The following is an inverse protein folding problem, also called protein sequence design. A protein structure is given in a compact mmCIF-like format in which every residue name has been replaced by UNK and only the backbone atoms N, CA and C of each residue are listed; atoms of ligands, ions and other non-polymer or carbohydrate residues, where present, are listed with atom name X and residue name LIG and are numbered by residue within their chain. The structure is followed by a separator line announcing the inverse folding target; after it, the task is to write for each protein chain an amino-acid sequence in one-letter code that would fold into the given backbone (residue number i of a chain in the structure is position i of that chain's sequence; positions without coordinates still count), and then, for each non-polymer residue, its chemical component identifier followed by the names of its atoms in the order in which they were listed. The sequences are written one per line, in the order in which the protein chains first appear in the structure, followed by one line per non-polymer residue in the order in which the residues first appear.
data_IF_490109151536
#
_entry.id   IF_490109151536
#
_cell.length_a   1.000
_cell.length_b   1.000
_cell.length_c   1.000
_cell.angle_alpha   90.00
_cell.angle_beta   90.00
_cell.angle_gamma   90.00
#
_symmetry.space_group_name_H-M   'P 1'
#
loop_
_entity.id
_entity.type
_entity.pdbx_description
1 polymer ?
#
# COMPACT_ATOMS: atom_id res chain seq x y z
N UNK A 1 -18.63 28.67 -61.25
CA UNK A 1 -18.49 30.02 -60.54
C UNK A 1 -18.83 29.77 -59.43
N UNK A 2 -18.22 28.79 -58.54
CA UNK A 2 -18.49 28.58 -57.52
C UNK A 2 -17.72 29.23 -56.42
N UNK A 3 -18.87 29.65 -55.51
CA UNK A 3 -18.23 30.58 -54.44
C UNK A 3 -17.98 29.66 -53.04
N UNK A 4 -16.78 30.14 -52.30
CA UNK A 4 -16.64 29.47 -50.99
C UNK A 4 -16.65 31.06 -50.24
N UNK A 5 -17.39 29.78 -49.06
CA UNK A 5 -17.74 30.98 -47.97
C UNK A 5 -16.33 30.81 -47.41
N UNK A 6 -15.89 32.14 -47.05
CA UNK A 6 -14.84 32.61 -46.01
C UNK A 6 -15.09 32.89 -44.84
N UNK A 7 -14.95 31.71 -43.75
CA UNK A 7 -15.09 31.86 -42.42
C UNK A 7 -13.99 32.89 -41.62
N UNK A 8 -15.34 34.11 -41.35
CA UNK A 8 -14.18 34.96 -40.40
C UNK A 8 -14.24 34.29 -39.21
N UNK A 9 -13.44 33.75 -38.31
CA UNK A 9 -13.36 33.65 -36.74
C UNK A 9 -13.26 35.32 -36.62
N UNK A 10 -14.00 35.75 -35.48
CA UNK A 10 -14.05 36.97 -34.65
C UNK A 10 -13.11 37.37 -33.45
N UNK A 11 -12.16 38.03 -33.71
CA UNK A 11 -11.04 38.32 -32.47
C UNK A 11 -12.00 37.95 -31.20
N UNK A 12 -13.18 37.67 -30.88
CA UNK A 12 -14.05 37.31 -29.79
C UNK A 12 -13.68 36.14 -29.71
N UNK A 13 -14.05 35.68 -30.76
CA UNK A 13 -14.21 33.71 -30.89
C UNK A 13 -13.27 33.70 -29.96
N UNK A 14 -12.09 33.86 -30.43
CA UNK A 14 -10.35 33.75 -30.38
C UNK A 14 -9.90 34.08 -28.60
N UNK A 15 -10.86 34.90 -28.35
CA UNK A 15 -10.53 35.52 -27.12
C UNK A 15 -11.03 34.82 -26.05
N UNK A 16 -12.39 34.40 -26.54
CA UNK A 16 -13.53 33.24 -25.26
C UNK A 16 -12.83 32.09 -25.20
N UNK A 17 -11.67 31.26 -26.69
CA UNK A 17 -11.21 30.00 -26.35
C UNK A 17 -10.39 29.96 -25.66
N UNK A 18 -9.42 31.40 -25.38
CA UNK A 18 -8.43 31.56 -24.48
C UNK A 18 -8.62 31.49 -23.71
N UNK A 19 -9.53 32.35 -22.99
CA UNK A 19 -10.61 32.15 -21.39
C UNK A 19 -10.65 31.08 -20.93
N UNK A 20 -11.53 30.28 -21.82
CA UNK A 20 -12.42 29.21 -21.77
C UNK A 20 -11.31 27.66 -21.66
N UNK A 21 -10.04 27.76 -22.02
CA UNK A 21 -8.72 27.69 -22.14
C UNK A 21 -8.16 27.68 -20.38
N UNK A 22 -7.85 28.98 -20.41
CA UNK A 22 -7.07 29.02 -18.35
C UNK A 22 -7.67 28.99 -17.60
N UNK A 23 -9.83 29.20 -17.80
CA UNK A 23 -9.99 28.94 -16.92
C UNK A 23 -10.05 26.94 -16.76
N UNK A 24 -10.48 26.53 -17.39
CA UNK A 24 -9.99 24.53 -17.57
C UNK A 24 -8.69 24.57 -16.52
N UNK A 25 -7.27 25.31 -17.08
CA UNK A 25 -6.29 24.99 -16.56
C UNK A 25 -6.18 25.52 -15.21
N UNK A 26 -6.99 26.66 -14.55
CA UNK A 26 -6.97 26.74 -13.46
C UNK A 26 -8.00 25.93 -12.67
N UNK A 27 -9.06 25.35 -13.27
CA UNK A 27 -9.93 24.66 -12.20
C UNK A 27 -9.01 23.45 -12.38
N UNK A 28 -7.87 23.13 -13.27
CA UNK A 28 -7.75 21.62 -12.88
C UNK A 28 -6.34 22.15 -11.70
N UNK A 29 -5.80 22.88 -12.00
CA UNK A 29 -5.22 23.14 -10.78
C UNK A 29 -5.28 23.69 -9.56
N UNK A 30 -7.08 23.99 -9.30
CA UNK A 30 -7.36 24.45 -8.06
C UNK A 30 -8.40 23.12 -7.71
N UNK A 31 -7.77 22.06 -8.07
CA UNK A 31 -8.04 20.48 -7.46
C UNK A 31 -7.56 19.54 -7.27
N UNK A 32 -6.03 20.12 -7.37
CA UNK A 32 -5.02 19.11 -7.00
C UNK A 32 -4.50 19.69 -5.24
N UNK A 33 -5.65 19.86 -4.52
CA UNK A 33 -4.99 20.84 -3.20
C UNK A 33 -5.07 19.39 -2.41
N UNK A 34 -4.28 18.39 -1.63
CA UNK A 34 -4.44 17.31 -0.72
C UNK A 34 -4.68 15.96 -1.33
N UNK A 35 -3.55 15.80 -1.74
CA UNK A 35 -3.12 13.86 -1.92
C UNK A 35 -1.96 14.33 -1.19
N UNK A 36 -1.35 14.61 -0.48
CA UNK A 36 -0.18 14.49 0.46
C UNK A 36 0.38 13.28 -0.42
N UNK A 37 1.54 13.25 -0.82
CA UNK A 37 2.16 11.98 -1.03
C UNK A 37 3.58 11.25 -0.38
N UNK A 38 2.48 11.25 0.71
CA UNK A 38 3.23 10.56 1.81
C UNK A 38 3.33 9.10 1.78
N UNK A 39 4.66 8.36 1.16
CA UNK A 39 4.48 6.70 1.03
C UNK A 39 4.93 6.10 2.66
N UNK A 40 5.56 5.04 2.85
CA UNK A 40 6.39 4.69 3.48
C UNK A 40 7.03 3.09 2.46
N UNK A 41 8.28 3.30 2.77
CA UNK A 41 8.49 1.61 2.06
C UNK A 41 9.67 0.90 3.44
N UNK A 42 8.98 -0.07 3.43
CA UNK A 42 9.38 -1.15 4.20
C UNK A 42 10.75 -2.12 3.14
N UNK A 43 12.05 -2.25 3.32
CA UNK A 43 12.49 -2.92 2.10
C UNK A 43 13.50 -4.17 2.86
N UNK A 44 14.33 -3.96 4.21
CA UNK A 44 15.11 -4.31 4.95
C UNK A 44 16.26 -4.51 4.26
N UNK A 45 16.25 -3.88 3.31
CA UNK A 45 18.14 -4.05 2.26
C UNK A 45 19.27 -3.76 3.32
N UNK A 46 18.49 -2.99 4.69
CA UNK A 46 19.86 -2.38 5.24
C UNK A 46 20.25 -3.48 6.60
N UNK A 47 19.42 -4.52 6.70
CA UNK A 47 19.90 -5.92 7.50
C UNK A 47 18.73 -5.89 8.92
N UNK A 48 17.88 -4.38 8.75
CA UNK A 48 17.20 -4.15 10.43
C UNK A 48 15.90 -4.22 9.79
N UNK A 49 14.72 -4.41 11.06
CA UNK A 49 13.43 -5.18 10.61
C UNK A 49 12.59 -3.85 10.91
N UNK A 50 13.39 -2.39 10.90
CA UNK A 50 12.50 -1.09 9.85
C UNK A 50 11.81 -1.03 11.52
N UNK A 51 12.14 -2.13 12.29
CA UNK A 51 10.56 -1.48 13.71
C UNK A 51 9.28 -2.67 13.95
N UNK A 52 9.64 -3.63 13.08
CA UNK A 52 8.54 -4.20 13.04
C UNK A 52 8.35 -5.49 14.24
N UNK A 53 9.32 -5.43 15.32
CA UNK A 53 9.89 -6.32 16.64
C UNK A 53 8.87 -5.42 17.59
N UNK A 54 7.71 -5.41 17.47
CA UNK A 54 6.90 -5.30 18.55
C UNK A 54 6.01 -6.35 18.25
N UNK A 55 5.80 -7.63 18.65
CA UNK A 55 4.82 -8.19 18.84
C UNK A 55 3.82 -7.49 19.61
N UNK A 56 2.43 -7.92 19.52
CA UNK A 56 1.21 -7.07 20.21
C UNK A 56 1.23 -6.90 21.51
N UNK A 57 2.41 -7.42 22.21
CA UNK A 57 2.75 -7.69 23.60
C UNK A 57 3.41 -6.07 23.79
N UNK A 58 3.66 -5.28 22.79
CA UNK A 58 4.74 -4.08 23.08
C UNK A 58 5.77 -4.30 23.75
N UNK A 59 6.40 -5.21 23.34
CA UNK A 59 8.08 -5.62 23.89
C UNK A 59 8.55 -5.27 22.96
N UNK A 60 9.35 -4.25 22.87
CA UNK A 60 10.44 -3.42 21.82
C UNK A 60 11.88 -4.07 22.05
N UNK A 61 12.12 -5.01 22.75
CA UNK A 61 12.92 -6.03 22.84
C UNK A 61 12.97 -7.08 21.68
N UNK A 62 12.19 -7.06 21.35
CA UNK A 62 12.15 -8.31 20.04
C UNK A 62 12.25 -7.52 18.71
N UNK A 63 13.24 -8.94 18.12
CA UNK A 63 13.64 -7.94 16.70
C UNK A 63 13.20 -9.05 15.46
N UNK A 64 12.97 -9.00 14.64
CA UNK A 64 12.68 -10.47 13.50
C UNK A 64 13.83 -9.97 12.88
N UNK A 65 14.03 -11.36 12.37
CA UNK A 65 16.22 -12.01 12.18
C UNK A 65 15.21 -11.54 10.27
N UNK A 66 16.33 -10.70 9.70
CA UNK A 66 16.58 -10.27 8.22
C UNK A 66 17.33 -11.21 7.34
N UNK A 67 16.76 -11.76 7.00
CA UNK A 67 17.67 -12.68 5.93
C UNK A 67 17.62 -12.86 4.83
N UNK A 68 18.53 -13.05 3.82
CA UNK A 68 18.48 -13.20 2.49
C UNK A 68 18.32 -14.32 1.85
N UNK A 69 16.86 -14.24 1.08
CA UNK A 69 15.91 -15.40 1.05
C UNK A 69 15.30 -15.18 -0.58
N UNK A 70 15.40 -15.66 -1.27
CA UNK A 70 14.67 -15.65 -2.64
C UNK A 70 15.35 -14.41 -3.62
N UNK A 71 16.78 -13.84 -2.90
CA UNK A 71 17.30 -13.08 -3.75
C UNK A 71 17.47 -11.65 -3.19
N UNK A 72 16.35 -11.44 -2.02
CA UNK A 72 16.28 -10.29 -1.34
C UNK A 72 16.81 -10.47 -0.01
N UNK A 73 16.49 -8.89 0.49
CA UNK A 73 16.43 -9.65 2.57
C UNK A 73 15.03 -9.10 2.86
N UNK A 74 14.79 -10.06 3.55
CA UNK A 74 13.74 -10.28 3.92
C UNK A 74 13.15 -11.01 5.56
N UNK A 75 12.60 -10.17 5.92
CA UNK A 75 11.85 -9.90 7.13
C UNK A 75 11.45 -11.43 7.73
N UNK A 76 11.72 -12.33 8.32
CA UNK A 76 11.27 -13.83 9.24
C UNK A 76 10.56 -13.83 9.66
N UNK A 77 9.39 -14.29 9.98
CA UNK A 77 8.59 -14.34 10.94
C UNK A 77 8.06 -15.93 11.25
N UNK A 78 8.15 -16.47 12.31
CA UNK A 78 7.95 -17.64 12.95
C UNK A 78 6.04 -17.38 13.39
N UNK A 79 5.71 -18.42 13.10
CA UNK A 79 4.68 -19.06 13.61
C UNK A 79 4.63 -19.78 14.64
N UNK A 80 4.16 -19.11 15.87
CA UNK A 80 4.91 -19.27 17.12
C UNK A 80 3.28 -19.51 18.06
N UNK A 81 2.15 -19.50 17.97
CA UNK A 81 1.35 -19.69 18.48
C UNK A 81 0.41 -18.35 18.77
N UNK A 82 1.17 -17.39 18.43
CA UNK A 82 0.36 -15.85 18.59
C UNK A 82 -0.53 -16.02 17.33
N UNK A 83 -1.62 -15.12 17.43
CA UNK A 83 -2.53 -14.57 16.47
C UNK A 83 -1.94 -13.24 15.71
N UNK A 84 -1.27 -12.62 15.71
CA UNK A 84 -0.83 -11.11 16.08
C UNK A 84 0.95 -11.28 16.00
N UNK A 85 1.44 -11.57 14.72
CA UNK A 85 2.59 -12.14 14.89
C UNK A 85 4.02 -11.24 14.75
N UNK A 86 3.69 -10.26 13.53
CA UNK A 86 4.67 -9.05 13.78
C UNK A 86 3.71 -7.65 13.53
N UNK A 87 4.01 -6.61 14.31
CA UNK A 87 3.96 -5.44 13.95
C UNK A 87 5.18 -4.22 13.81
N UNK A 88 4.35 -3.39 13.07
CA UNK A 88 4.77 -1.77 12.72
C UNK A 88 4.07 -1.29 13.53
N UNK A 89 4.77 -0.86 15.38
CA UNK A 89 4.00 0.43 15.76
C UNK A 89 5.02 1.67 16.33
N UNK A 90 4.66 2.55 16.23
CA UNK A 90 5.81 3.93 17.01
C UNK A 90 5.24 5.35 16.20
N UNK A 91 5.91 6.20 16.62
CA UNK A 91 5.33 7.22 16.93
C UNK A 91 6.54 8.40 15.90
N UNK A 92 7.31 7.57 15.21
CA UNK A 92 8.23 8.10 13.76
C UNK A 92 7.20 9.13 12.76
N UNK A 93 8.03 9.64 12.64
CA UNK A 93 7.15 10.90 11.19
C UNK A 93 7.22 10.00 10.04
N UNK A 94 8.08 9.04 9.07
CA UNK A 94 7.53 8.90 7.97
C UNK A 94 6.73 7.82 7.84
N UNK A 95 6.71 7.05 8.86
CA UNK A 95 5.09 5.73 9.27
C UNK A 95 4.18 6.57 9.49
N UNK A 96 3.94 7.22 10.61
CA UNK A 96 3.04 7.51 11.14
C UNK A 96 2.15 8.33 10.36
N UNK A 97 2.78 9.46 9.26
CA UNK A 97 2.70 10.39 8.65
C UNK A 97 1.98 9.56 7.27
N UNK A 98 2.59 8.64 6.78
CA UNK A 98 1.71 7.51 5.50
C UNK A 98 0.77 6.93 6.31
N UNK A 99 0.74 6.65 7.06
CA UNK A 99 -0.11 5.77 7.80
C UNK A 99 -1.46 6.81 8.44
N UNK A 100 -1.29 7.89 8.77
CA UNK A 100 -2.49 8.97 9.70
C UNK A 100 -2.64 9.29 7.61
N UNK A 101 -1.84 9.57 6.45
CA UNK A 101 -3.06 9.84 5.62
C UNK A 101 -3.82 8.79 5.12
N UNK A 102 -3.57 7.47 4.73
CA UNK A 102 -4.04 6.69 4.65
C UNK A 102 -5.54 6.31 4.89
N UNK A 103 -4.98 6.32 6.44
CA UNK A 103 -6.39 6.30 7.49
C UNK A 103 -7.97 7.26 7.02
N UNK A 104 -6.80 8.67 6.80
CA UNK A 104 -7.96 9.86 6.64
C UNK A 104 -8.51 9.43 5.40
N UNK A 105 -7.86 8.98 4.12
CA UNK A 105 -8.46 8.85 2.91
C UNK A 105 -8.33 7.25 2.26
N UNK A 106 -8.64 6.43 2.74
CA UNK A 106 -8.51 4.67 3.03
C UNK A 106 -9.18 3.94 1.09
N UNK A 107 -9.90 5.19 0.11
CA UNK A 107 -9.98 5.31 -1.21
C UNK A 107 -8.51 5.36 -1.94
N UNK A 108 -8.04 6.01 -1.42
CA UNK A 108 -6.59 7.10 -2.28
C UNK A 108 -5.30 6.36 -1.66
N UNK A 109 -5.33 5.75 -0.66
CA UNK A 109 -4.17 4.26 -0.64
C UNK A 109 -3.91 3.10 -0.98
N UNK A 110 -2.91 2.39 -0.63
CA UNK A 110 -3.17 0.90 -0.97
C UNK A 110 -1.56 0.36 0.25
N UNK A 111 -2.29 -0.37 0.78
CA UNK A 111 -1.43 -1.12 1.33
C UNK A 111 -1.02 -2.47 0.59
N UNK A 112 0.46 -2.94 0.71
CA UNK A 112 0.96 -4.16 -0.01
C UNK A 112 2.19 -4.63 0.64
N UNK A 113 2.39 -6.03 0.50
CA UNK A 113 3.50 -6.32 0.85
C UNK A 113 4.09 -7.75 -0.21
N UNK A 114 5.20 -8.11 -0.17
CA UNK A 114 5.81 -9.30 -0.40
C UNK A 114 5.60 -10.24 0.59
N UNK A 115 5.66 -11.77 -0.15
CA UNK A 115 5.39 -12.80 0.87
C UNK A 115 6.12 -13.63 -0.39
N UNK A 116 6.66 -14.78 1.37
CA UNK A 116 7.58 -15.90 0.29
C UNK A 116 7.60 -17.00 1.59
N UNK A 117 7.40 -18.12 1.53
CA UNK A 117 7.24 -18.93 1.61
C UNK A 117 7.96 -20.69 1.02
N UNK A 118 9.31 -21.19 1.51
CA UNK A 118 9.85 -21.98 1.54
C UNK A 118 9.87 -22.78 2.48
N UNK A 119 8.79 -24.26 1.78
CA UNK A 119 8.35 -25.27 2.61
C UNK A 119 9.77 -26.33 2.76
N UNK A 120 10.66 -26.29 2.15
CA UNK A 120 11.79 -26.90 2.02
C UNK A 120 12.68 -26.70 3.55
N UNK A 121 12.35 -25.21 3.88
CA UNK A 121 13.14 -25.18 4.93
C UNK A 121 13.03 -25.49 6.52
N UNK A 122 11.42 -25.73 6.71
CA UNK A 122 11.09 -26.44 7.70
C UNK A 122 10.08 -27.26 7.51
N UNK A 123 10.88 -28.66 6.73
CA UNK A 123 10.20 -29.67 6.63
C UNK A 123 9.06 -30.36 7.95
N UNK A 124 7.67 -30.62 7.58
CA UNK A 124 7.18 -30.90 8.87
C UNK A 124 6.44 -30.02 9.95
N UNK A 125 7.21 -28.86 9.61
CA UNK A 125 6.37 -27.42 10.93
C UNK A 125 5.16 -26.94 10.22
N UNK A 126 4.68 -26.64 8.97
CA UNK A 126 3.82 -26.06 8.36
C UNK A 126 2.30 -26.08 8.45
N UNK A 127 2.30 -27.92 9.10
CA UNK A 127 0.71 -28.72 9.42
C UNK A 127 -0.05 -28.67 8.25
N UNK A 128 -1.58 -28.82 8.10
CA UNK A 128 -2.42 -28.74 7.25
C UNK A 128 -3.05 -27.29 6.22
N UNK A 129 -2.55 -26.39 6.93
CA UNK A 129 -2.76 -24.76 6.33
C UNK A 129 -1.79 -24.04 7.15
N UNK A 130 -1.72 -22.91 5.96
CA UNK A 130 -1.37 -21.87 6.40
C UNK A 130 -2.26 -20.77 5.97
N UNK A 131 -2.29 -19.63 6.58
CA UNK A 131 -3.38 -18.11 5.78
C UNK A 131 -2.06 -17.19 6.78
N UNK A 132 -2.41 -15.89 5.59
CA UNK A 132 -1.45 -14.96 6.27
C UNK A 132 -2.80 -13.82 5.67
N UNK A 133 -2.55 -12.94 6.94
CA UNK A 133 -3.68 -11.57 6.60
C UNK A 133 -2.84 -10.39 7.07
N UNK A 134 -3.52 -9.43 7.31
CA UNK A 134 -2.85 -8.20 7.86
C UNK A 134 -3.58 -7.63 8.96
N UNK A 135 -3.68 -6.80 9.67
CA UNK A 135 -4.49 -6.02 10.68
C UNK A 135 -4.19 -4.45 10.88
N UNK A 136 -5.23 -3.50 11.07
CA UNK A 136 -4.53 -2.54 11.45
C UNK A 136 -5.61 -2.08 13.03
N UNK A 137 -4.87 -1.56 14.15
CA UNK A 137 -5.23 -0.99 14.94
C UNK A 137 -4.67 0.21 15.93
N UNK A 138 -5.56 0.52 16.82
CA UNK A 138 -5.18 1.69 17.25
C UNK A 138 -4.90 1.93 18.68
N UNK A 139 -4.84 0.84 19.26
CA UNK A 139 -3.79 0.94 20.57
C UNK A 139 -4.77 0.46 21.98
N UNK A 140 -6.08 0.76 21.63
CA UNK A 140 -7.22 0.83 22.75
C UNK A 140 -8.45 -0.27 23.24
N UNK A 141 -8.87 -0.88 24.03
CA UNK A 141 -9.39 -2.33 24.22
C UNK A 141 -10.55 -2.25 23.08
N UNK A 142 -11.10 -2.10 22.33
CA UNK A 142 -12.15 -2.57 21.55
C UNK A 142 -12.75 -0.64 20.81
N UNK A 143 -11.80 -0.18 20.13
CA UNK A 143 -12.24 0.85 19.13
C UNK A 143 -10.56 1.28 17.87
N UNK A 144 -10.43 0.95 17.11
CA UNK A 144 -10.85 -0.04 15.74
C UNK A 144 -9.83 -0.54 15.63
N UNK A 145 -10.17 -1.96 15.67
CA UNK A 145 -9.20 -2.88 15.62
C UNK A 145 -9.84 -4.00 13.85
N UNK A 146 -9.13 -3.79 12.98
CA UNK A 146 -9.72 -4.47 11.46
C UNK A 146 -9.18 -5.04 11.42
N UNK A 147 -9.29 -6.50 11.15
CA UNK A 147 -8.48 -7.76 10.90
C UNK A 147 -9.00 -8.64 9.47
N UNK A 148 -8.23 -9.81 8.96
CA UNK A 148 -8.10 -10.47 7.39
C UNK A 148 -9.46 -11.60 8.11
N UNK A 149 -9.22 -11.76 9.67
CA UNK A 149 -9.68 -12.75 10.28
C UNK A 149 -10.61 -12.89 10.71
N UNK A 150 -11.75 -13.51 11.44
CA UNK A 150 -11.96 -15.03 11.09
C UNK A 150 -12.93 -14.36 9.62
N UNK A 151 -13.29 -13.68 9.34
CA UNK A 151 -14.99 -13.41 8.82
C UNK A 151 -14.45 -12.55 7.50
N UNK A 152 -13.16 -11.68 7.17
CA UNK A 152 -12.89 -10.81 5.41
C UNK A 152 -11.73 -11.24 5.06
N UNK A 153 -11.67 -12.42 4.56
CA UNK A 153 -10.83 -12.76 3.49
C UNK A 153 -9.13 -12.25 3.97
N UNK A 154 -8.98 -13.42 4.27
CA UNK A 154 -7.37 -13.94 4.09
C UNK A 154 -6.67 -13.55 2.75
N UNK A 155 -5.47 -12.74 3.15
CA UNK A 155 -4.78 -12.40 2.05
C UNK A 155 -3.97 -13.31 0.91
N UNK A 156 -3.62 -14.47 1.59
CA UNK A 156 -3.04 -16.31 1.50
C UNK A 156 -3.61 -17.06 2.05
N UNK A 157 -3.68 -18.01 1.32
CA UNK A 157 -3.50 -19.19 1.56
C UNK A 157 -2.74 -20.43 1.27
N UNK A 158 -2.21 -21.41 2.07
CA UNK A 158 -1.49 -22.23 1.57
C UNK A 158 -2.19 -23.73 2.32
N UNK A 159 -2.43 -24.88 1.33
CA UNK A 159 -3.30 -26.01 1.43
C UNK A 159 -1.84 -27.02 2.25
N UNK A 160 -2.29 -27.99 3.08
CA UNK A 160 -1.55 -28.72 3.19
C UNK A 160 -0.51 -29.45 2.32
N UNK A 161 -1.06 -29.58 0.91
CA UNK A 161 -0.44 -30.61 -0.32
C UNK A 161 0.50 -29.39 -0.21
N UNK A 162 0.25 -27.92 -0.69
CA UNK A 162 1.39 -27.01 -1.09
C UNK A 162 2.05 -27.46 -0.19
N UNK A 163 2.08 -27.05 1.15
CA UNK A 163 2.76 -27.75 2.61
C UNK A 163 3.57 -28.74 2.65
N UNK A 164 3.29 -29.21 2.10
CA UNK A 164 4.16 -30.90 2.55
C UNK A 164 5.34 -30.88 1.10
N UNK A 165 4.98 -29.88 0.30
CA UNK A 165 5.73 -30.33 -1.42
C UNK A 165 6.64 -30.35 -1.19
N UNK A 166 7.53 -29.36 -0.35
CA UNK A 166 9.04 -28.92 -1.00
C UNK A 166 9.41 -28.04 -1.65
N UNK A 167 8.37 -27.51 -1.78
CA UNK A 167 7.89 -26.37 -3.06
C UNK A 167 8.52 -24.48 -1.99
N UNK A 168 8.92 -23.34 -2.90
CA UNK A 168 8.78 -22.21 -3.05
C UNK A 168 7.17 -21.43 -3.32
N UNK A 169 6.32 -20.80 -2.20
CA UNK A 169 5.47 -20.16 -2.54
C UNK A 169 5.25 -18.42 -2.38
N UNK A 170 5.47 -17.60 -3.58
CA UNK A 170 5.29 -16.29 -3.46
C UNK A 170 4.64 -15.27 -4.20
N UNK A 171 4.35 -14.36 -3.99
CA UNK A 171 3.82 -13.08 -4.17
C UNK A 171 3.50 -11.79 -4.00
N UNK A 172 2.69 -11.06 -4.17
CA UNK A 172 2.60 -10.07 -3.85
C UNK A 172 0.98 -9.67 -3.40
N UNK A 173 0.98 -9.37 -2.25
CA UNK A 173 -0.26 -8.53 -1.83
C UNK A 173 -0.84 -6.95 -1.89
N UNK A 174 -1.62 -6.56 -2.62
CA UNK A 174 -1.52 -5.18 -2.77
C UNK A 174 -3.20 -4.68 -2.75
N UNK A 175 -3.62 -4.13 -1.73
CA UNK A 175 -5.08 -4.05 -1.71
C UNK A 175 -5.28 -2.15 -1.66
N UNK A 176 -6.50 -1.53 -1.88
CA UNK A 176 -6.76 -0.69 -1.34
C UNK A 176 -7.08 -0.19 0.33
N UNK A 177 -6.61 0.50 1.61
CA UNK A 177 -7.10 0.42 2.75
C UNK A 177 -9.11 0.55 2.08
N UNK A 178 -9.64 1.14 1.57
CA UNK A 178 -10.97 0.99 1.72
C UNK A 178 -11.12 -0.32 1.32
N UNK A 179 -10.93 -1.18 0.06
CA UNK A 179 -11.39 -2.67 -0.04
C UNK A 179 -11.22 -3.20 1.32
N UNK A 180 -10.06 -3.26 1.51
CA UNK A 180 -9.44 -3.94 2.86
C UNK A 180 -10.18 -3.69 4.24
N UNK A 181 -10.28 -2.63 4.52
CA UNK A 181 -10.52 -2.22 5.84
C UNK A 181 -11.90 -1.28 6.35
N UNK A 182 -12.62 -0.78 4.88
CA UNK A 182 -13.64 -0.29 4.54
C UNK A 182 -13.81 1.47 4.30
N UNK A 183 -14.41 2.03 4.74
CA UNK A 183 -14.79 3.60 4.98
C UNK A 183 -13.54 4.42 5.40
N UNK A 184 -13.39 5.74 5.99
CA UNK A 184 -12.34 6.31 6.90
C UNK A 184 -12.89 5.99 7.78
N UNK A 185 -11.59 5.66 8.70
CA UNK A 185 -11.57 5.38 10.28
C UNK A 185 -12.33 6.85 11.00
N UNK A 186 -12.77 6.71 12.50
CA UNK A 186 -13.06 7.53 13.22
C UNK A 186 -11.99 8.48 13.37
N UNK A 187 -12.59 9.48 13.99
CA UNK A 187 -11.22 10.76 14.28
C UNK A 187 -10.82 9.95 15.70
N UNK A 188 -11.14 8.96 16.62
CA UNK A 188 -10.40 7.98 17.78
C UNK A 188 -9.22 7.49 17.52
N UNK A 189 -9.30 7.00 16.31
CA UNK A 189 -8.96 5.73 15.30
C UNK A 189 -7.31 6.72 14.87
N UNK A 190 -7.60 7.96 14.66
CA UNK A 190 -6.25 9.00 14.02
C UNK A 190 -5.83 9.59 15.28
N UNK A 191 -6.57 9.21 16.26
CA UNK A 191 -5.94 10.44 17.26
C UNK A 191 -5.00 9.33 18.19
N UNK A 192 -4.98 7.67 18.51
CA UNK A 192 -4.82 7.01 19.05
C UNK A 192 -3.29 6.73 19.33
N UNK A 193 -2.80 6.39 20.04
CA UNK A 193 -1.43 6.86 21.04
C UNK A 193 -0.25 5.32 20.48
N UNK A 194 -0.70 4.17 19.73
CA UNK A 194 0.19 3.24 19.16
C UNK A 194 -0.80 2.97 17.89
N UNK A 195 -0.83 3.60 17.09
CA UNK A 195 -0.97 3.05 15.53
C UNK A 195 -0.45 2.25 14.72
N UNK A 196 -1.25 0.88 14.28
CA UNK A 196 -0.33 -0.48 14.15
C UNK A 196 -0.96 -0.72 12.87
N UNK A 197 0.41 -0.96 12.17
CA UNK A 197 -0.01 -2.03 10.82
C UNK A 197 1.01 -3.24 10.98
N UNK A 198 -0.27 -4.55 11.14
CA UNK A 198 0.89 -5.78 11.70
C UNK A 198 0.00 -6.64 10.53
N UNK A 199 1.01 -8.41 10.54
CA UNK A 199 0.74 -9.35 9.99
C UNK A 199 0.14 -10.62 11.16
N UNK A 200 -1.07 -11.34 10.25
CA UNK A 200 -1.11 -12.42 10.99
C UNK A 200 -0.95 -13.62 10.01
N UNK A 201 -0.44 -14.70 10.72
CA UNK A 201 0.00 -16.01 10.36
C UNK A 201 -1.04 -16.78 11.34
N UNK A 202 -1.62 -17.48 10.26
CA UNK A 202 -2.71 -18.54 11.19
C UNK A 202 -2.84 -19.61 10.29
N UNK A 203 -2.53 -20.57 10.75
CA UNK A 203 -1.87 -22.00 10.92
C UNK A 203 -1.70 -22.70 11.88
N UNK A 204 -2.02 -23.88 11.85
CA UNK A 204 -1.60 -25.37 12.85
C UNK A 204 -0.31 -25.79 13.03
N UNK A 205 0.75 -25.59 11.77
CA UNK A 205 1.77 -25.56 11.91
C UNK A 205 2.48 -25.02 13.56
N UNK A 206 3.96 -25.43 13.37
CA UNK A 206 4.43 -24.68 14.39
C UNK A 206 5.67 -24.43 14.16
N UNK A 207 6.42 -23.25 14.09
CA UNK A 207 7.47 -23.15 13.65
C UNK A 207 7.52 -23.03 12.13
N UNK A 208 6.55 -22.77 11.59
CA UNK A 208 6.59 -22.29 10.21
C UNK A 208 6.85 -20.67 9.66
N UNK A 209 7.75 -20.71 8.77
CA UNK A 209 8.58 -19.23 8.47
C UNK A 209 7.87 -18.64 7.34
N UNK A 210 7.52 -17.29 7.32
CA UNK A 210 7.10 -16.48 6.88
C UNK A 210 8.10 -15.45 6.56
N UNK A 211 8.23 -15.15 4.98
CA UNK A 211 9.19 -13.93 4.89
C UNK A 211 8.51 -12.68 4.02
N UNK A 212 8.63 -11.75 4.53
CA UNK A 212 7.79 -10.27 3.98
C UNK A 212 8.80 -9.61 3.35
N UNK A 213 8.28 -8.68 2.86
CA UNK A 213 9.37 -8.04 2.18
C UNK A 213 8.75 -6.43 1.44
N UNK A 214 9.17 -5.46 1.09
CA UNK A 214 8.40 -4.60 0.03
C UNK A 214 7.00 -4.05 0.75
N UNK A 215 6.85 -3.69 2.09
CA UNK A 215 5.53 -3.43 3.02
C UNK A 215 5.84 -2.13 2.66
N UNK A 216 4.33 -1.11 1.92
CA UNK A 216 4.08 -0.52 1.55
C UNK A 216 2.74 0.67 2.18
N UNK A 217 2.97 1.91 2.29
CA UNK A 217 1.95 2.35 2.63
C UNK A 217 1.89 3.15 1.32
N UNK A 218 1.21 3.73 0.29
CA UNK A 218 1.70 4.58 -0.78
C UNK A 218 -0.17 5.02 -0.97
N UNK A 219 0.59 6.27 -1.93
CA UNK A 219 -1.33 6.45 -2.82
C UNK A 219 -1.36 5.82 -3.84
N UNK A 220 -2.62 5.77 -4.19
CA UNK A 220 -3.23 5.34 -5.22
C UNK A 220 -2.92 6.06 -6.56
N UNK A 221 -2.21 6.52 -7.74
CA UNK A 221 -2.00 7.50 -8.34
C UNK A 221 -3.31 7.77 -8.94
N UNK A 222 -3.46 8.86 -8.90
CA UNK A 222 -4.91 9.65 -9.48
C UNK A 222 -4.95 9.21 -11.04
N UNK A 223 -6.06 8.82 -11.59
CA UNK A 223 -6.07 8.60 -13.51
C UNK A 223 -5.62 10.78 -14.11
N UNK A 224 -5.77 11.76 -13.17
CA UNK A 224 -5.78 12.70 -13.75
C UNK A 224 -4.52 13.01 -13.48
N UNK A 225 -3.22 12.59 -12.75
CA UNK A 225 -2.04 12.73 -13.05
C UNK A 225 -1.10 11.83 -14.08
N UNK A 226 -2.33 10.87 -14.71
CA UNK A 226 -1.73 10.22 -15.68
C UNK A 226 -2.00 11.23 -16.85
N UNK A 227 -2.88 11.33 -16.58
CA UNK A 227 -3.82 12.10 -18.44
C UNK A 227 -2.79 13.50 -18.44
N UNK A 228 -2.83 14.01 -17.11
CA UNK A 228 -1.78 15.23 -17.08
C UNK A 228 -0.40 14.72 -18.10
N UNK A 229 0.35 14.08 -17.43
CA UNK A 229 1.50 13.27 -18.31
C UNK A 229 1.40 12.88 -19.67
N UNK A 230 0.48 12.61 -20.20
CA UNK A 230 -0.67 11.99 -21.31
C UNK A 230 -0.66 13.37 -22.41
N UNK A 231 -1.22 14.36 -21.67
CA UNK A 231 -1.50 15.43 -22.84
C UNK A 231 -0.53 16.49 -22.78
N UNK A 232 0.57 16.76 -21.54
CA UNK A 232 1.59 17.37 -21.33
C UNK A 232 2.29 17.20 -22.53
N UNK A 233 2.90 16.13 -22.89
CA UNK A 233 3.67 15.27 -24.07
C UNK A 233 3.21 15.87 -25.37
N UNK A 234 2.02 15.86 -25.97
CA UNK A 234 1.24 16.24 -26.73
C UNK A 234 1.64 17.88 -27.15
N UNK A 235 1.41 18.45 -25.90
CA UNK A 235 1.47 19.84 -26.11
C UNK A 235 2.47 20.77 -26.63
N UNK A 236 3.84 20.14 -25.70
CA UNK A 236 5.25 20.01 -25.85
C UNK A 236 6.04 19.83 -27.44
N UNK A 237 4.89 19.02 -27.98
CA UNK A 237 5.51 18.71 -29.14
C UNK A 237 5.23 19.74 -30.13
N UNK A 238 3.67 20.14 -29.72
CA UNK A 238 2.98 21.37 -30.98
C UNK A 238 3.48 22.53 -30.68
N UNK A 239 4.25 22.81 -29.10
CA UNK A 239 4.85 24.04 -28.84
C UNK A 239 6.20 24.14 -29.54
N UNK A 240 6.89 22.98 -30.00
CA UNK A 240 8.19 22.71 -30.32
C UNK A 240 7.92 22.85 -32.61
N UNK A 241 6.95 21.97 -32.49
CA UNK A 241 6.39 22.53 -33.99
C UNK A 241 6.23 23.80 -34.49
N UNK A 242 5.95 25.08 -33.47
CA UNK A 242 5.50 26.04 -33.79
C UNK A 242 7.17 27.08 -33.67
N UNK A 243 7.93 26.69 -33.36
CA UNK A 243 9.05 27.50 -33.18
C UNK A 243 10.48 27.37 -34.40
N UNK A 244 10.38 25.83 -34.70
CA UNK A 244 11.13 25.72 -36.20
C UNK A 244 10.30 26.11 -37.50
#
# INVERSE_FOLDING_TARGET
MILLPSFFFSEGDLMMYRMAMILAALAMFARGGDATAQSVLFDFESGGDQGFGAKFSNDASEEFPIVNIGGSMRMEVLRNGDFQEADRSGSDSPYLDAFNAAMANPSAYRISYDWYVDTSLSPGNYGSFLQLGTYINGGQGSFPYVQDFPDTGKDVELDGTQLASGNVFSGTVSETVTEKYGGPLNADFLNAPSQRLGFIINGDGVDAKVYFDNIRIEPVPEPTTLALVGLALPGIALLARRRG
#
